data_IF_667993655861
#
_entry.id   IF_667993655861
#
_cell.length_a   1.000
_cell.length_b   1.000
_cell.length_c   1.000
_cell.angle_alpha   90.00
_cell.angle_beta   90.00
_cell.angle_gamma   90.00
#
_symmetry.space_group_name_H-M   'P 1'
#
loop_
_entity.id
_entity.type
_entity.pdbx_description
1 polymer ?
#
# COMPACT_ATOMS: atom_id res chain seq x y z
N UNK A 1 14.08 8.76 -9.57
CA UNK A 1 12.89 7.74 -10.25
C UNK A 1 11.79 8.49 -11.27
N UNK A 2 11.85 7.46 -12.63
CA UNK A 2 10.84 8.11 -13.37
C UNK A 2 9.49 8.37 -13.11
N UNK A 3 8.96 9.59 -13.50
CA UNK A 3 7.41 9.90 -13.54
C UNK A 3 6.68 9.75 -14.91
N UNK A 4 5.64 9.22 -14.14
CA UNK A 4 4.49 8.86 -15.26
C UNK A 4 3.14 9.55 -15.50
N UNK A 5 3.00 11.28 -16.16
CA UNK A 5 1.69 11.15 -15.42
C UNK A 5 0.57 11.07 -16.38
N UNK A 6 -0.05 10.43 -15.39
CA UNK A 6 -1.31 9.94 -15.67
C UNK A 6 -2.42 11.29 -16.31
N UNK A 7 -3.35 10.91 -16.67
CA UNK A 7 -4.73 12.14 -16.61
C UNK A 7 -5.59 11.84 -15.85
N UNK A 8 -5.65 11.04 -14.93
CA UNK A 8 -6.77 10.98 -13.95
C UNK A 8 -6.19 9.81 -12.68
N UNK A 9 -6.41 10.14 -11.87
CA UNK A 9 -5.87 9.26 -10.34
C UNK A 9 -6.02 8.17 -10.51
N UNK A 10 -7.37 7.36 -10.53
CA UNK A 10 -7.55 5.99 -10.84
C UNK A 10 -6.87 5.55 -11.91
N UNK A 11 -6.21 6.55 -13.42
CA UNK A 11 -5.61 5.75 -14.19
C UNK A 11 -3.78 5.58 -13.63
N UNK A 12 -3.46 6.34 -12.60
CA UNK A 12 -2.73 6.41 -11.78
C UNK A 12 -2.36 4.82 -10.95
N UNK A 13 -3.44 5.33 -9.99
CA UNK A 13 -3.63 3.32 -9.42
C UNK A 13 -3.70 1.90 -10.44
N UNK A 14 -4.07 2.23 -11.38
CA UNK A 14 -4.51 0.82 -12.29
C UNK A 14 -2.99 0.72 -12.93
N UNK A 15 -1.85 1.85 -13.15
CA UNK A 15 -1.06 1.71 -13.78
C UNK A 15 0.22 1.02 -12.48
N UNK A 16 0.12 1.60 -11.82
CA UNK A 16 1.05 1.20 -10.50
C UNK A 16 0.11 -0.64 -10.09
N UNK A 17 -0.71 -1.33 -10.33
CA UNK A 17 -0.90 -2.49 -10.32
C UNK A 17 -0.20 -2.91 -11.60
N UNK A 18 -0.61 -3.07 -12.29
CA UNK A 18 0.07 -3.28 -13.80
C UNK A 18 1.57 -3.37 -13.77
N UNK A 19 1.59 -2.52 -12.98
CA UNK A 19 3.64 -2.50 -13.15
C UNK A 19 3.97 -3.13 -11.70
N UNK A 20 2.85 -3.69 -10.52
CA UNK A 20 3.10 -4.57 -9.78
C UNK A 20 3.25 -5.84 -9.98
N UNK A 21 2.13 -6.23 -10.83
CA UNK A 21 1.52 -7.33 -11.67
C UNK A 21 3.09 -7.79 -12.67
N UNK A 22 3.38 -6.76 -13.38
CA UNK A 22 4.20 -7.41 -14.63
C UNK A 22 5.77 -7.55 -14.16
N UNK A 23 6.16 -6.87 -12.98
CA UNK A 23 7.65 -6.85 -12.48
C UNK A 23 7.83 -7.90 -10.90
N UNK A 24 7.01 -7.59 -10.36
CA UNK A 24 6.54 -8.52 -9.13
C UNK A 24 7.54 -7.54 -7.84
N UNK A 25 7.14 -6.19 -8.15
CA UNK A 25 7.86 -5.03 -7.16
C UNK A 25 6.41 -3.96 -6.88
N UNK A 26 6.51 -3.31 -5.89
CA UNK A 26 5.61 -2.64 -5.31
C UNK A 26 5.23 -1.45 -6.28
N UNK A 27 4.13 -1.23 -6.95
CA UNK A 27 3.25 -0.18 -7.29
C UNK A 27 3.36 0.74 -6.96
N UNK A 28 3.98 2.18 -7.75
CA UNK A 28 3.63 3.26 -6.76
C UNK A 28 2.74 4.82 -7.69
N UNK A 29 1.88 5.18 -6.69
CA UNK A 29 0.95 6.42 -7.14
C UNK A 29 0.83 7.34 -6.60
N UNK A 30 0.78 8.43 -6.93
CA UNK A 30 0.92 9.72 -6.13
C UNK A 30 -0.45 10.69 -6.91
N UNK A 31 -1.02 11.28 -5.88
CA UNK A 31 -2.13 11.96 -5.94
C UNK A 31 -2.01 13.48 -5.19
N UNK A 32 -2.62 14.42 -5.34
CA UNK A 32 -2.95 15.88 -4.84
C UNK A 32 -4.25 15.30 -3.31
N UNK A 33 -4.29 16.52 -2.64
CA UNK A 33 -5.76 15.91 -1.26
C UNK A 33 -6.91 16.20 -2.17
N UNK A 34 -7.79 15.65 -0.81
CA UNK A 34 -9.11 15.80 -1.59
C UNK A 34 -9.55 15.17 -2.71
N UNK A 35 -10.11 15.61 -3.87
CA UNK A 35 -10.36 14.95 -4.96
C UNK A 35 -9.06 14.12 -5.43
N UNK A 36 -8.44 14.47 -5.56
CA UNK A 36 -7.06 13.82 -6.11
C UNK A 36 -6.82 12.31 -5.09
N UNK A 37 -7.14 12.53 -3.96
CA UNK A 37 -6.83 11.13 -3.00
C UNK A 37 -8.22 10.76 -3.16
N UNK A 38 -9.52 10.92 -3.09
CA UNK A 38 -10.71 10.35 -3.24
C UNK A 38 -10.95 9.96 -5.01
N UNK A 39 -10.39 9.96 -5.98
CA UNK A 39 -10.12 9.57 -7.04
C UNK A 39 -9.49 8.50 -7.30
N UNK A 40 -8.40 8.18 -6.37
CA UNK A 40 -7.56 6.98 -6.05
C UNK A 40 -8.58 5.34 -5.54
N UNK A 41 -9.59 5.83 -4.66
CA UNK A 41 -10.01 4.53 -3.83
C UNK A 41 -10.52 3.43 -4.56
N UNK A 42 -10.96 3.90 -5.87
CA UNK A 42 -11.98 2.41 -6.72
C UNK A 42 -10.23 2.25 -6.65
N UNK A 43 -9.10 2.38 -7.35
CA UNK A 43 -8.13 1.78 -7.69
C UNK A 43 -7.05 0.92 -6.48
N UNK A 44 -7.63 1.85 -5.19
CA UNK A 44 -6.87 1.15 -4.22
C UNK A 44 -7.71 -0.27 -3.71
N UNK A 45 -9.45 0.02 -3.78
CA UNK A 45 -10.17 -1.47 -3.45
C UNK A 45 -9.93 -2.37 -4.31
N UNK A 46 -9.50 -2.37 -5.88
CA UNK A 46 -9.03 -3.72 -6.81
C UNK A 46 -7.66 -3.51 -6.50
N UNK A 47 -6.88 -3.42 -5.67
CA UNK A 47 -5.41 -3.75 -5.31
C UNK A 47 -5.52 -4.36 -4.45
N UNK A 48 -6.49 -4.13 -3.37
CA UNK A 48 -6.72 -5.24 -2.29
C UNK A 48 -7.81 -6.17 -2.46
N UNK A 49 -8.45 -6.03 -3.36
CA UNK A 49 -9.25 -7.29 -3.39
C UNK A 49 -8.23 -8.76 -4.02
N UNK A 50 -7.25 -8.09 -4.97
CA UNK A 50 -6.44 -8.92 -5.83
C UNK A 50 -5.07 -9.29 -4.96
N UNK A 51 -5.08 -8.35 -3.83
CA UNK A 51 -3.59 -8.71 -3.38
C UNK A 51 -2.87 -8.01 -4.15
N UNK A 52 -2.66 -6.85 -4.27
CA UNK A 52 -0.80 -6.34 -4.96
C UNK A 52 -0.52 -5.38 -4.28
N UNK A 53 0.52 -5.36 -4.21
CA UNK A 53 1.09 -4.16 -3.25
C UNK A 53 1.28 -3.12 -4.13
N UNK A 54 0.34 -2.31 -3.29
CA UNK A 54 0.79 -0.81 -4.31
C UNK A 54 0.49 0.44 -2.83
N UNK A 55 1.97 1.57 -2.99
CA UNK A 55 1.77 2.56 -2.32
C UNK A 55 1.38 3.75 -3.00
N UNK A 56 0.41 4.17 -1.69
CA UNK A 56 -0.36 5.25 -2.50
C UNK A 56 0.37 6.58 -2.00
N UNK A 57 0.84 7.79 -2.19
CA UNK A 57 1.64 8.29 -1.73
C UNK A 57 0.07 9.98 -2.34
N UNK A 58 -0.71 10.39 -1.10
CA UNK A 58 -1.26 12.15 -1.25
C UNK A 58 -0.44 13.00 -0.22
N UNK A 59 -1.04 14.15 -1.27
CA UNK A 59 -1.16 15.05 0.04
C UNK A 59 -2.27 15.74 0.53
N UNK A 60 -2.28 16.31 1.84
CA UNK A 60 -3.01 16.82 2.80
C UNK A 60 -2.80 18.42 2.98
N UNK A 61 -3.62 18.76 3.19
CA UNK A 61 -3.92 20.48 3.94
C UNK A 61 -2.97 20.36 5.12
N UNK A 62 -2.19 21.45 5.53
CA UNK A 62 -1.25 21.73 6.15
C UNK A 62 -2.01 21.27 7.54
N UNK A 63 -1.16 20.83 8.37
CA UNK A 63 -1.54 20.17 10.34
C UNK A 63 -2.66 21.05 10.69
N UNK A 64 -2.29 22.07 10.59
CA UNK A 64 -3.24 22.88 11.54
C UNK A 64 -4.54 23.24 11.05
N UNK A 65 -4.71 23.07 9.59
CA UNK A 65 -5.83 23.14 9.11
C UNK A 65 -6.76 21.87 9.16
N UNK A 66 -6.61 20.54 9.11
CA UNK A 66 -6.98 19.60 9.34
C UNK A 66 -8.33 19.70 10.76
N UNK A 67 -9.63 19.18 10.25
CA UNK A 67 -10.43 19.64 11.21
C UNK A 67 -11.18 20.91 10.73
N UNK A 68 -10.87 21.83 9.87
CA UNK A 68 -11.51 23.23 9.54
C UNK A 68 -12.33 23.28 8.62
N UNK A 69 -12.88 22.51 7.49
CA UNK A 69 -13.46 22.69 6.68
C UNK A 69 -12.18 23.52 5.84
N UNK A 70 -11.25 23.02 5.62
CA UNK A 70 -10.18 23.57 4.61
C UNK A 70 -10.66 23.83 2.94
N UNK A 71 -10.04 24.11 2.42
CA UNK A 71 -10.55 24.27 0.88
C UNK A 71 -9.77 22.63 0.14
N UNK A 72 -10.39 22.04 -0.24
CA UNK A 72 -10.02 20.81 -0.48
C UNK A 72 -9.43 19.29 0.62
N UNK A 73 -9.82 20.25 1.77
CA UNK A 73 -9.67 18.55 2.65
C UNK A 73 -11.09 17.58 2.97
N UNK A 74 -10.30 16.79 2.50
CA UNK A 74 -11.37 15.59 3.00
C UNK A 74 -10.78 14.32 4.44
N UNK A 75 -11.33 13.36 4.91
CA UNK A 75 -10.88 12.67 5.73
C UNK A 75 -10.79 11.55 4.69
N UNK A 76 -9.22 11.28 4.00
CA UNK A 76 -8.88 10.45 3.47
C UNK A 76 -8.85 9.12 4.18
N UNK A 77 -8.09 9.27 5.55
CA UNK A 77 -8.10 7.86 6.59
C UNK A 77 -9.62 7.43 6.41
N UNK A 78 -10.23 8.07 6.91
CA UNK A 78 -11.87 7.20 7.08
C UNK A 78 -12.45 6.88 5.49
N UNK A 79 -12.04 7.76 4.14
CA UNK A 79 -11.78 6.70 3.33
C UNK A 79 -11.30 5.57 2.77
N UNK A 80 -10.43 5.67 2.78
CA UNK A 80 -8.81 4.68 2.49
C UNK A 80 -9.36 3.33 3.70
N UNK A 81 -9.77 3.45 5.30
CA UNK A 81 -9.31 2.33 5.80
C UNK A 81 -10.25 1.17 5.36
N UNK A 82 -11.01 1.20 4.62
CA UNK A 82 -12.04 0.10 4.11
C UNK A 82 -11.29 -0.80 2.36
N UNK A 83 -9.88 0.54 1.88
CA UNK A 83 -9.54 -0.35 0.71
C UNK A 83 -8.29 -0.64 0.67
N UNK A 84 -8.07 -0.39 2.24
CA UNK A 84 -6.14 -0.45 2.38
C UNK A 84 -6.12 -1.94 3.35
N UNK A 85 -5.06 -2.00 3.03
CA UNK A 85 -4.42 -3.08 4.56
C UNK A 85 -3.87 -1.54 5.86
N UNK A 86 -3.28 -0.69 5.18
CA UNK A 86 -3.39 0.17 6.18
C UNK A 86 -2.83 1.91 5.55
N UNK A 87 -3.28 2.95 6.15
CA UNK A 87 -3.25 4.49 5.84
C UNK A 87 -2.88 5.36 6.89
N UNK A 88 -1.63 5.69 6.27
CA UNK A 88 -0.53 6.83 7.41
C UNK A 88 -1.06 8.45 6.99
N UNK A 89 -1.26 9.03 8.19
CA UNK A 89 -1.42 10.33 8.37
C UNK A 89 -0.05 10.50 8.82
N UNK A 90 0.74 11.25 7.74
CA UNK A 90 1.95 11.91 8.68
C UNK A 90 1.92 12.99 9.08
N UNK A 91 2.25 12.79 10.85
CA UNK A 91 2.30 13.61 11.41
C UNK A 91 3.29 15.12 11.55
N UNK A 92 4.82 14.27 11.54
CA UNK A 92 5.84 15.31 11.78
C UNK A 92 6.91 14.55 10.61
N UNK A 93 8.09 15.71 10.39
CA UNK A 93 9.15 15.30 9.12
C UNK A 93 9.73 14.55 9.58
N UNK A 94 10.00 14.29 11.10
CA UNK A 94 11.34 12.99 11.66
C UNK A 94 10.58 11.49 11.22
N UNK A 95 9.71 11.34 11.40
CA UNK A 95 8.83 9.70 10.91
C UNK A 95 8.24 9.91 9.77
N UNK A 96 8.64 10.88 8.74
CA UNK A 96 8.30 10.28 7.45
C UNK A 96 9.01 9.46 6.93
N UNK A 97 10.73 9.25 6.70
CA UNK A 97 11.44 8.24 6.22
C UNK A 97 10.74 6.87 7.27
N UNK A 98 10.76 6.51 8.38
CA UNK A 98 10.27 5.76 9.11
C UNK A 98 8.68 5.22 8.50
N UNK A 99 7.75 6.15 8.58
CA UNK A 99 6.46 5.38 7.35
C UNK A 99 6.62 5.15 6.33
N UNK A 100 7.46 5.71 5.48
CA UNK A 100 7.42 5.78 4.28
C UNK A 100 8.69 4.32 3.91
N UNK A 101 9.00 3.72 5.01
CA UNK A 101 9.99 2.15 4.88
C UNK A 101 8.83 1.49 5.09
N UNK A 102 8.23 1.71 6.59
CA UNK A 102 6.52 0.89 6.89
C UNK A 102 5.77 0.56 6.05
N UNK A 103 5.42 1.74 4.86
CA UNK A 103 4.65 1.90 4.27
C UNK A 103 4.83 0.63 3.11
N UNK A 104 6.03 0.39 2.51
CA UNK A 104 6.47 -0.55 2.07
C UNK A 104 6.33 -2.05 1.88
N UNK A 105 6.90 -1.97 3.84
CA UNK A 105 6.77 -3.64 4.47
C UNK A 105 5.65 -3.67 4.37
N UNK A 106 4.44 -2.92 4.82
CA UNK A 106 3.36 -3.25 4.88
C UNK A 106 2.54 -3.46 3.70
N UNK A 107 2.39 -3.39 2.28
CA UNK A 107 1.84 -3.20 1.05
C UNK A 107 2.29 -4.81 1.08
N UNK A 108 3.86 -5.22 1.31
CA UNK A 108 4.30 -6.48 0.56
C UNK A 108 3.86 -7.58 1.41
N UNK A 109 4.08 -7.59 3.00
CA UNK A 109 4.08 -8.64 3.87
C UNK A 109 2.72 -9.55 3.94
N UNK A 110 2.78 -10.53 4.38
CA UNK A 110 1.41 -11.65 4.91
C UNK A 110 1.07 -11.00 3.16
N UNK A 111 -0.54 -11.02 3.29
CA UNK A 111 -0.93 -11.21 2.44
C UNK A 111 -0.90 -9.48 1.53
N UNK A 112 -0.03 -9.71 0.71
CA UNK A 112 -0.04 -8.18 0.20
C UNK A 112 -1.44 -7.25 -0.56
N UNK A 113 -1.11 -5.89 -0.72
CA UNK A 113 -2.38 -4.82 -0.40
C UNK A 113 -1.77 -3.87 -0.62
N UNK A 114 -2.72 -2.72 -1.00
CA UNK A 114 -2.48 -1.33 -0.86
C UNK A 114 -2.26 -0.68 0.57
N UNK A 115 -1.24 0.54 0.28
CA UNK A 115 -1.21 0.98 2.03
C UNK A 115 -1.14 2.72 1.34
N UNK A 116 -1.83 3.82 1.87
CA UNK A 116 -1.73 4.83 1.65
C UNK A 116 -0.65 5.72 2.98
N UNK A 117 -0.46 6.90 2.31
CA UNK A 117 0.46 7.61 3.03
C UNK A 117 -0.56 9.00 2.39
N UNK A 118 -0.86 9.73 3.46
CA UNK A 118 -0.92 10.73 3.55
C UNK A 118 -0.46 12.12 3.91
N UNK A 119 0.61 12.83 3.66
CA UNK A 119 1.29 13.60 3.98
C UNK A 119 0.76 15.45 3.81
N UNK A 120 0.61 16.35 4.84
CA UNK A 120 0.77 17.49 5.30
C UNK A 120 0.93 18.29 4.59
N UNK A 121 0.53 19.01 3.96
CA UNK A 121 1.47 20.57 3.02
C UNK A 121 2.92 20.88 3.55
N UNK A 122 2.92 21.09 4.93
CA UNK A 122 3.44 21.89 6.03
C UNK A 122 4.78 20.69 6.43
N UNK A 123 4.17 20.10 5.99
CA UNK A 123 5.54 18.34 6.66
C UNK A 123 6.55 18.16 5.12
N UNK A 124 5.68 18.29 3.89
CA UNK A 124 6.23 18.21 2.80
C UNK A 124 7.25 19.34 2.07
N UNK A 125 7.00 20.49 3.03
CA UNK A 125 7.65 21.66 2.44
C UNK A 125 8.84 22.03 3.76
N UNK A 126 8.65 21.06 4.88
CA UNK A 126 9.65 21.15 5.67
C UNK A 126 11.26 20.99 5.19
N UNK A 127 12.17 21.33 5.92
CA UNK A 127 13.55 21.33 5.67
C UNK A 127 13.79 20.67 7.13
N UNK A 128 15.04 19.63 7.06
CA UNK A 128 15.34 19.25 8.10
C UNK A 128 16.49 17.77 7.35
N UNK A 129 17.72 17.45 8.53
CA UNK A 129 18.37 16.29 8.42
C UNK A 129 17.63 15.27 8.84
N UNK A 130 17.19 14.02 7.41
CA UNK A 130 16.84 13.42 7.79
C UNK A 130 17.61 12.00 7.16
N UNK A 131 17.68 11.22 8.42
CA UNK A 131 18.49 9.47 8.12
C UNK A 131 18.11 8.68 7.59
N UNK A 132 17.52 7.96 6.60
CA UNK A 132 17.30 7.44 5.62
C UNK A 132 16.92 5.83 6.80
N UNK A 133 15.96 5.58 6.54
CA UNK A 133 14.97 4.35 7.73
C UNK A 133 15.48 2.82 6.62
N UNK A 134 16.49 2.21 7.06
CA UNK A 134 16.96 1.37 6.23
C UNK A 134 16.33 0.24 7.42
N UNK A 135 15.19 -0.61 7.03
CA UNK A 135 14.45 -1.60 7.41
C UNK A 135 14.91 -3.10 6.66
N UNK A 136 15.34 -3.79 8.24
CA UNK A 136 15.98 -5.15 7.49
C UNK A 136 14.89 -6.34 7.48
N UNK A 137 14.52 -6.45 6.39
CA UNK A 137 13.12 -7.31 6.06
C UNK A 137 13.77 -8.75 6.43
N UNK A 138 13.22 -9.30 7.97
CA UNK A 138 13.40 -10.67 8.07
C UNK A 138 11.83 -11.32 8.12
N UNK A 139 11.70 -11.72 6.70
CA UNK A 139 10.66 -12.81 6.59
C UNK A 139 11.16 -13.96 7.12
N UNK A 140 10.87 -14.10 8.34
CA UNK A 140 10.67 -15.21 9.51
C UNK A 140 9.09 -15.98 9.55
N UNK A 141 9.07 -16.81 7.60
CA UNK A 141 7.76 -17.54 7.59
C UNK A 141 8.45 -18.64 8.05
N UNK A 142 7.80 -19.42 9.29
CA UNK A 142 8.29 -20.56 9.49
C UNK A 142 7.41 -21.49 8.37
N UNK A 143 8.33 -22.52 7.99
CA UNK A 143 8.05 -23.49 7.46
C UNK A 143 7.21 -24.62 8.00
N UNK A 144 6.01 -24.53 7.88
CA UNK A 144 5.17 -25.31 8.39
C UNK A 144 4.93 -26.87 8.25
N UNK A 145 6.25 -27.64 8.72
CA UNK A 145 6.73 -28.95 8.50
C UNK A 145 5.55 -29.99 8.56
N UNK A 146 4.88 -29.94 9.89
CA UNK A 146 3.43 -30.84 10.55
C UNK A 146 2.76 -30.81 9.40
N UNK A 147 2.25 -29.51 9.35
CA UNK A 147 0.98 -29.19 8.11
C UNK A 147 1.43 -29.57 6.70
N UNK A 148 2.54 -29.30 6.43
CA UNK A 148 2.66 -29.97 5.11
C UNK A 148 2.76 -31.43 4.70
N UNK A 149 3.27 -32.38 5.87
CA UNK A 149 3.30 -33.83 6.00
C UNK A 149 2.13 -34.26 6.09
N UNK A 150 1.21 -33.86 7.32
CA UNK A 150 -0.34 -34.30 6.61
C UNK A 150 -0.87 -33.57 5.72
N UNK A 151 -0.91 -33.40 4.85
CA UNK A 151 -1.20 -32.41 3.87
C UNK A 151 -1.06 -33.48 2.50
N UNK A 152 0.38 -34.29 2.33
CA UNK A 152 1.48 -34.93 1.70
C UNK A 152 0.34 -36.62 1.89
N UNK A 153 0.51 -36.88 3.40
CA UNK A 153 -0.38 -38.13 3.70
C UNK A 153 -1.78 -38.00 3.20
N UNK A 154 -2.38 -37.14 3.35
CA UNK A 154 -4.16 -37.26 2.87
C UNK A 154 -3.90 -37.08 1.36
N UNK A 155 -3.11 -36.21 0.28
CA UNK A 155 -2.84 -36.32 -1.18
C UNK A 155 -2.20 -37.76 -1.52
N UNK A 156 -1.71 -38.55 -0.95
CA UNK A 156 -1.04 -40.03 -1.10
C UNK A 156 -2.19 -40.97 -1.12
N UNK A 157 -3.08 -40.51 -0.16
CA UNK A 157 -4.32 -41.53 -0.16
C UNK A 157 -5.29 -41.71 -1.11
N UNK A 158 -5.88 -40.11 -1.68
CA UNK A 158 -6.93 -39.97 -2.76
C UNK A 158 -6.68 -40.38 -3.84
N UNK A 159 -7.93 -41.05 -4.67
CA UNK A 159 -7.85 -41.92 -5.27
C UNK A 159 -7.71 -40.48 -6.49
N UNK A 160 -8.69 -39.72 -6.52
CA UNK A 160 -8.75 -38.67 -7.83
C UNK A 160 -8.46 -37.15 -7.28
N UNK A 161 -7.06 -36.90 -6.86
CA UNK A 161 -7.16 -35.21 -5.98
C UNK A 161 -7.01 -34.33 -7.31
N UNK A 162 -7.93 -33.21 -7.11
CA UNK A 162 -7.66 -32.08 -7.63
C UNK A 162 -7.20 -30.55 -6.62
N UNK A 163 -5.84 -30.06 -7.52
CA UNK A 163 -5.89 -28.99 -6.48
C UNK A 163 -6.59 -27.76 -7.61
N UNK A 164 -6.79 -26.44 -6.34
CA UNK A 164 -7.64 -25.45 -6.90
C UNK A 164 -6.43 -24.15 -6.75
N UNK A 165 -5.75 -23.79 -7.28
CA UNK A 165 -4.98 -23.04 -7.41
C UNK A 165 -5.10 -21.32 -7.56
N UNK A 166 -4.60 -20.42 -6.43
CA UNK A 166 -5.22 -18.98 -6.42
C UNK A 166 -3.88 -18.75 -6.69
N UNK A 167 -4.37 -17.11 -7.56
CA UNK A 167 -3.01 -16.16 -7.70
C UNK A 167 -1.74 -16.13 -6.93
N UNK A 168 -1.74 -16.88 -5.92
CA UNK A 168 -0.89 -16.50 -5.10
C UNK A 168 -0.09 -17.30 -4.42
N UNK A 169 -0.21 -18.38 -5.64
CA UNK A 169 1.24 -19.77 -5.83
C UNK A 169 1.92 -19.02 -7.72
#
# INVERSE_FOLDING_TARGET
VEHLLCRHEQGAAMAAIGYARATGKTGVCIATSGPGATNLITGLADALLDSIPVVAITGQVSAPFIGTDAFQEVDVLGLSLACTKHSFLVQSLEELPRIMAEAFDVACSGRPGPVLVDIPKDIQLASGDLEPWFTTVENEVTFPHAEVEQARQMLAKAQKPMLYVGGGV
#
